data_IF_481865895452
#
_entry.id   IF_481865895452
#
_cell.length_a   1.000
_cell.length_b   1.000
_cell.length_c   1.000
_cell.angle_alpha   90.00
_cell.angle_beta   90.00
_cell.angle_gamma   90.00
#
_symmetry.space_group_name_H-M   'P 1'
#
loop_
_entity.id
_entity.type
_entity.pdbx_description
1 polymer ?
#
# COMPACT_ATOMS: atom_id res chain seq x y z
N UNK A 1 -8.46 -11.37 -25.02
CA UNK A 1 -9.34 -11.31 -23.55
C UNK A 1 -9.27 -12.32 -22.94
N UNK A 2 -9.43 -13.46 -23.55
CA UNK A 2 -9.52 -15.58 -23.21
C UNK A 2 -8.14 -15.82 -22.54
N UNK A 3 -7.46 -15.30 -22.94
CA UNK A 3 -6.05 -15.62 -21.67
C UNK A 3 -5.56 -14.72 -20.64
N UNK A 4 -6.03 -13.31 -21.16
CA UNK A 4 -6.31 -12.44 -19.88
C UNK A 4 -6.88 -13.42 -18.52
N UNK A 5 -8.39 -13.77 -18.83
CA UNK A 5 -9.30 -14.51 -17.80
C UNK A 5 -8.78 -15.69 -17.28
N UNK A 6 -8.01 -16.79 -18.18
CA UNK A 6 -7.88 -17.64 -17.88
C UNK A 6 -6.14 -17.33 -17.01
N UNK A 7 -5.24 -16.60 -17.22
CA UNK A 7 -4.52 -16.19 -16.19
C UNK A 7 -5.00 -15.62 -14.88
N UNK A 8 -5.66 -15.00 -14.85
CA UNK A 8 -6.00 -14.45 -13.90
C UNK A 8 -7.06 -15.48 -13.11
N UNK A 9 -7.97 -16.44 -13.64
CA UNK A 9 -8.47 -17.13 -12.66
C UNK A 9 -7.46 -18.69 -12.15
N UNK A 10 -6.49 -18.82 -12.95
CA UNK A 10 -5.37 -19.66 -12.59
C UNK A 10 -4.62 -18.58 -11.14
N UNK A 11 -4.23 -17.25 -10.60
CA UNK A 11 -3.94 -16.29 -9.94
C UNK A 11 -4.66 -16.82 -8.74
N UNK A 12 -6.42 -16.49 -8.96
CA UNK A 12 -6.63 -16.59 -8.17
C UNK A 12 -7.07 -17.47 -7.09
N UNK A 13 -7.08 -18.92 -8.32
CA UNK A 13 -7.03 -20.18 -7.60
C UNK A 13 -6.09 -20.65 -7.06
N UNK A 14 -4.64 -20.24 -7.41
CA UNK A 14 -3.18 -19.94 -6.18
C UNK A 14 -3.51 -19.15 -5.24
N UNK A 15 -3.90 -18.14 -5.27
CA UNK A 15 -3.81 -17.05 -4.17
C UNK A 15 -4.29 -17.90 -3.26
N UNK A 16 -5.97 -18.33 -3.02
CA UNK A 16 -7.39 -18.93 -2.81
C UNK A 16 -5.96 -20.41 -2.02
N UNK A 17 -5.58 -20.94 -2.44
CA UNK A 17 -4.93 -22.56 -2.21
C UNK A 17 -3.36 -21.69 -1.09
N UNK A 18 -2.90 -20.68 -1.16
CA UNK A 18 -1.87 -20.48 -0.78
C UNK A 18 -2.55 -19.50 0.86
N UNK A 19 -3.62 -18.79 0.89
CA UNK A 19 -3.74 -18.53 1.40
C UNK A 19 -4.81 -19.78 2.51
N UNK A 20 -5.48 -20.49 1.53
CA UNK A 20 -6.65 -21.39 2.70
C UNK A 20 -5.28 -22.64 3.31
N UNK A 21 -4.18 -23.06 2.82
CA UNK A 21 -2.85 -23.38 3.87
C UNK A 21 -2.73 -22.76 4.75
N UNK A 22 -2.08 -21.67 4.86
CA UNK A 22 -1.95 -20.61 5.68
C UNK A 22 -3.31 -20.53 7.05
N UNK A 23 -4.38 -20.68 6.40
CA UNK A 23 -5.43 -20.39 7.54
C UNK A 23 -5.62 -21.63 8.07
N UNK A 24 -5.60 -23.05 7.42
CA UNK A 24 -5.41 -24.04 7.82
C UNK A 24 -4.10 -24.42 8.77
N UNK A 25 -3.37 -24.12 8.76
CA UNK A 25 -2.26 -23.87 9.42
C UNK A 25 -2.67 -23.40 10.39
N UNK A 26 -2.81 -22.51 10.88
CA UNK A 26 -3.35 -21.42 12.15
C UNK A 26 -4.22 -22.11 12.77
N UNK A 27 -5.62 -22.72 12.15
CA UNK A 27 -6.79 -23.39 12.52
C UNK A 27 -5.86 -24.69 13.15
N UNK A 28 -4.96 -25.71 12.70
CA UNK A 28 -4.45 -26.87 13.61
C UNK A 28 -3.68 -26.51 14.82
N UNK A 29 -3.08 -25.23 14.96
CA UNK A 29 -2.09 -24.56 15.90
C UNK A 29 -3.02 -24.05 16.65
N UNK A 30 -3.98 -23.66 16.91
CA UNK A 30 -4.94 -22.65 17.57
C UNK A 30 -6.03 -23.70 18.22
N UNK A 31 -7.15 -23.91 17.23
CA UNK A 31 -8.60 -24.92 17.56
C UNK A 31 -8.59 -25.76 18.65
N UNK A 32 -7.83 -26.98 18.94
CA UNK A 32 -7.61 -27.73 19.57
C UNK A 32 -7.15 -27.61 20.98
N UNK A 33 -6.25 -25.79 21.02
CA UNK A 33 -6.03 -25.82 22.52
C UNK A 33 -6.91 -24.80 22.75
N UNK A 34 -8.02 -24.21 22.03
CA UNK A 34 -8.75 -23.56 22.35
C UNK A 34 -9.98 -24.18 22.84
N UNK A 35 -10.86 -25.46 22.99
CA UNK A 35 -11.88 -25.55 23.73
C UNK A 35 -11.64 -27.92 23.29
N UNK A 36 -12.09 -28.23 24.24
CA UNK A 36 -12.38 -30.03 23.82
C UNK A 36 -13.49 -30.00 23.51
N UNK A 37 -14.33 -28.90 23.54
CA UNK A 37 -15.91 -29.21 22.93
C UNK A 37 -16.32 -29.03 21.27
N UNK A 38 -16.46 -30.32 20.42
CA UNK A 38 -16.71 -30.46 19.47
C UNK A 38 -17.57 -29.56 18.56
N UNK A 39 -18.62 -29.27 19.18
CA UNK A 39 -18.70 -27.76 18.32
C UNK A 39 -18.04 -26.37 18.03
N UNK A 40 -17.20 -26.29 19.26
CA UNK A 40 -15.81 -24.63 18.69
C UNK A 40 -15.40 -25.38 17.85
N UNK A 41 -14.83 -26.51 18.09
CA UNK A 41 -13.63 -27.26 16.44
C UNK A 41 -14.47 -26.98 15.17
N UNK A 42 -16.10 -27.45 15.39
CA UNK A 42 -16.41 -27.14 14.04
C UNK A 42 -16.72 -25.86 13.62
N UNK A 43 -16.85 -25.01 14.38
CA UNK A 43 -17.33 -23.38 14.44
C UNK A 43 -16.01 -23.28 13.59
N UNK A 44 -14.86 -22.96 14.54
CA UNK A 44 -13.74 -22.51 13.89
C UNK A 44 -13.12 -23.03 12.57
N UNK A 45 -13.39 -24.30 12.25
CA UNK A 45 -12.93 -25.20 11.02
C UNK A 45 -13.53 -24.49 9.81
N UNK A 46 -15.47 -24.36 10.27
CA UNK A 46 -16.25 -23.43 9.05
C UNK A 46 -16.15 -22.46 8.85
N UNK A 47 -15.33 -21.20 9.91
CA UNK A 47 -14.97 -20.16 9.72
C UNK A 47 -13.67 -19.96 8.82
N UNK A 48 -12.68 -20.90 9.00
CA UNK A 48 -11.71 -21.05 8.10
C UNK A 48 -11.68 -21.18 6.60
N UNK A 49 -12.93 -22.29 6.80
CA UNK A 49 -13.43 -22.73 5.33
C UNK A 49 -14.32 -20.81 4.57
N UNK A 50 -14.95 -20.73 5.44
CA UNK A 50 -15.81 -19.10 4.87
C UNK A 50 -14.98 -18.22 4.89
N UNK A 51 -13.67 -18.24 5.39
CA UNK A 51 -12.93 -16.73 5.07
C UNK A 51 -11.54 -17.34 3.73
N UNK A 52 -11.79 -18.51 3.69
CA UNK A 52 -10.93 -18.90 2.96
C UNK A 52 -11.94 -18.50 1.31
N UNK A 53 -12.76 -18.82 1.17
CA UNK A 53 -13.98 -18.65 0.08
C UNK A 53 -14.43 -17.34 -0.18
N UNK A 54 -14.11 -16.16 1.27
CA UNK A 54 -14.24 -15.15 0.92
C UNK A 54 -14.38 -14.32 -0.34
N UNK A 55 -12.73 -14.24 -0.80
CA UNK A 55 -11.68 -13.92 -1.50
C UNK A 55 -12.97 -14.09 -3.31
N UNK A 56 -12.47 -15.30 -3.05
CA UNK A 56 -13.27 -15.73 -4.99
C UNK A 56 -14.75 -15.97 -4.95
N UNK A 57 -15.50 -15.62 -3.77
CA UNK A 57 -17.01 -15.27 -4.16
C UNK A 57 -17.19 -13.53 -4.13
N UNK A 58 -16.08 -12.67 -3.00
CA UNK A 58 -16.49 -10.95 -3.30
C UNK A 58 -16.06 -11.05 -5.19
N UNK A 59 -14.96 -11.48 -5.49
CA UNK A 59 -14.51 -11.59 -6.82
C UNK A 59 -15.99 -11.79 -7.74
N UNK A 60 -16.44 -12.72 -7.24
CA UNK A 60 -17.48 -13.48 -8.09
C UNK A 60 -18.81 -12.26 -7.99
N UNK A 61 -19.08 -11.86 -6.95
CA UNK A 61 -20.25 -10.86 -6.44
C UNK A 61 -19.61 -9.90 -7.33
N UNK A 62 -18.39 -9.54 -7.61
CA UNK A 62 -18.20 -7.88 -8.45
C UNK A 62 -18.19 -7.93 -9.45
N UNK A 63 -18.61 -9.28 -10.11
CA UNK A 63 -18.87 -9.34 -11.66
C UNK A 63 -20.35 -9.46 -12.40
N UNK A 64 -20.89 -10.11 -10.81
CA UNK A 64 -22.29 -10.77 -11.36
C UNK A 64 -23.53 -9.37 -10.81
N UNK A 65 -22.88 -9.06 -9.55
CA UNK A 65 -24.23 -8.02 -8.51
C UNK A 65 -23.84 -6.53 -9.34
N UNK A 66 -25.68 -6.14 -9.61
CA UNK A 66 -25.31 -4.90 -10.13
C UNK A 66 -25.02 -3.46 -9.29
N UNK A 67 -25.21 -3.93 -7.72
CA UNK A 67 -25.60 -3.59 -6.32
C UNK A 67 -24.17 -3.44 -5.76
N UNK A 68 -23.89 -2.12 -6.31
CA UNK A 68 -22.36 -1.75 -5.33
C UNK A 68 -22.29 -1.88 -4.08
N UNK A 69 -23.74 -1.67 -3.06
CA UNK A 69 -23.36 -1.84 -1.40
C UNK A 69 -22.91 -3.11 -1.51
N UNK A 70 -23.56 -4.32 -2.26
CA UNK A 70 -23.34 -5.44 -2.28
C UNK A 70 -21.87 -5.83 -2.31
N UNK A 71 -21.37 -5.07 -3.15
CA UNK A 71 -20.24 -5.73 -3.78
C UNK A 71 -19.18 -5.56 -2.89
N UNK A 72 -19.67 -3.64 -2.18
CA UNK A 72 -18.39 -3.58 -1.16
C UNK A 72 -19.16 -4.05 0.43
N UNK A 73 -20.06 -4.68 0.54
CA UNK A 73 -19.64 -5.78 1.54
C UNK A 73 -18.97 -7.05 1.70
N UNK A 74 -19.54 -7.45 0.43
CA UNK A 74 -18.48 -8.66 0.39
C UNK A 74 -17.40 -8.60 0.19
N UNK A 75 -16.38 -7.13 -0.46
CA UNK A 75 -15.38 -7.01 -0.36
C UNK A 75 -14.62 -6.29 1.37
N UNK A 76 -15.38 -5.80 1.93
CA UNK A 76 -15.27 -5.73 3.12
C UNK A 76 -15.11 -7.03 4.26
N UNK A 77 -15.69 -8.07 3.68
CA UNK A 77 -16.05 -8.97 4.81
C UNK A 77 -14.31 -9.86 4.40
N UNK A 78 -14.06 -9.77 3.01
CA UNK A 78 -13.07 -11.02 2.50
C UNK A 78 -11.77 -9.98 2.88
N UNK A 79 -11.65 -8.62 2.30
CA UNK A 79 -10.29 -7.94 2.45
C UNK A 79 -10.03 -7.72 4.09
N UNK A 80 -11.12 -7.67 5.17
CA UNK A 80 -10.70 -7.68 6.56
C UNK A 80 -10.43 -9.03 7.08
N UNK A 81 -10.84 -10.10 6.63
CA UNK A 81 -10.60 -11.23 6.84
C UNK A 81 -9.33 -11.93 6.42
N UNK A 82 -9.04 -11.17 5.41
CA UNK A 82 -7.36 -11.23 5.06
C UNK A 82 -6.34 -10.83 5.74
N UNK A 83 -6.78 -9.53 5.84
CA UNK A 83 -5.64 -8.78 7.12
C UNK A 83 -5.87 -9.83 8.09
N UNK A 84 -6.66 -10.31 9.02
CA UNK A 84 -6.95 -10.59 10.18
C UNK A 84 -5.99 -12.10 10.29
N UNK A 85 -6.67 -12.68 9.11
CA UNK A 85 -5.52 -14.08 9.04
C UNK A 85 -4.12 -13.89 8.82
N UNK A 86 -3.64 -12.93 8.08
CA UNK A 86 -2.50 -12.60 7.74
C UNK A 86 -1.82 -12.23 9.25
N UNK A 87 -2.29 -11.35 10.32
CA UNK A 87 -1.27 -11.17 11.84
C UNK A 87 -1.77 -12.71 12.30
N UNK A 88 -2.63 -13.16 12.27
CA UNK A 88 -3.65 -14.35 13.18
C UNK A 88 -1.84 -15.26 12.49
N UNK A 89 -2.02 -15.57 11.13
CA UNK A 89 -0.39 -16.65 10.66
C UNK A 89 0.52 -15.91 11.26
N UNK A 90 0.98 -15.00 11.42
CA UNK A 90 2.62 -13.98 11.64
C UNK A 90 2.48 -14.20 13.28
N UNK A 91 1.78 -14.04 13.72
CA UNK A 91 1.53 -14.55 15.52
C UNK A 91 2.10 -15.89 15.59
N UNK A 92 0.94 -16.72 15.33
CA UNK A 92 1.03 -18.53 15.54
C UNK A 92 2.71 -18.92 14.79
N UNK A 93 3.43 -18.20 13.57
CA UNK A 93 4.62 -18.38 12.94
C UNK A 93 5.25 -18.06 14.60
N UNK A 94 5.74 -16.88 14.67
CA UNK A 94 6.69 -16.03 16.12
C UNK A 94 6.61 -17.19 16.89
N UNK A 95 4.88 -17.59 17.35
CA UNK A 95 4.94 -18.60 18.57
C UNK A 95 5.67 -19.61 18.52
N UNK A 96 4.93 -20.70 17.54
CA UNK A 96 6.27 -21.75 16.99
C UNK A 96 7.42 -21.38 17.08
N UNK A 97 8.21 -20.20 16.22
CA UNK A 97 9.53 -20.33 16.10
C UNK A 97 9.72 -19.92 17.25
N UNK A 98 9.35 -19.32 18.58
CA UNK A 98 9.95 -18.87 19.99
C UNK A 98 9.97 -19.99 20.72
N UNK A 99 8.69 -21.12 20.59
CA UNK A 99 8.62 -22.42 21.30
C UNK A 99 9.53 -23.11 21.31
N UNK A 100 10.16 -23.23 19.29
CA UNK A 100 11.34 -24.56 18.67
C UNK A 100 12.89 -23.80 19.50
N UNK A 101 12.66 -22.61 19.48
CA UNK A 101 14.27 -22.12 19.71
C UNK A 101 14.19 -22.13 21.28
N UNK A 102 13.25 -21.92 22.13
CA UNK A 102 13.74 -22.34 23.43
C UNK A 102 13.68 -23.83 23.80
N UNK A 103 12.70 -24.59 23.15
CA UNK A 103 13.10 -26.06 23.54
C UNK A 103 14.69 -26.14 22.82
N UNK A 104 15.10 -25.97 21.86
CA UNK A 104 16.33 -25.92 21.43
C UNK A 104 17.54 -25.76 22.42
N UNK A 105 17.14 -24.57 22.70
CA UNK A 105 18.39 -23.93 23.81
C UNK A 105 18.28 -24.51 25.55
N UNK A 106 16.96 -25.35 25.57
CA UNK A 106 17.08 -26.26 27.01
C UNK A 106 17.88 -27.43 26.76
N UNK A 107 18.07 -27.61 25.35
CA UNK A 107 18.52 -29.18 25.57
C UNK A 107 20.44 -29.29 25.19
N UNK A 108 20.97 -27.64 24.79
CA UNK A 108 21.79 -27.54 25.15
C UNK A 108 22.26 -26.58 26.50
N UNK A 109 21.34 -26.77 27.57
CA UNK A 109 21.70 -26.56 28.99
C UNK A 109 20.77 -27.57 29.63
N UNK A 110 21.24 -28.51 29.83
CA UNK A 110 20.30 -29.72 30.90
C UNK A 110 20.43 -29.77 31.79
N UNK A 111 19.34 -28.96 32.75
CA UNK A 111 18.66 -29.38 34.31
C UNK A 111 18.76 -30.41 34.52
N UNK A 112 19.66 -31.21 35.29
CA UNK A 112 19.44 -32.52 35.87
C UNK A 112 19.10 -32.25 37.00
N UNK A 113 17.35 -33.21 37.06
CA UNK A 113 16.46 -33.07 37.83
C UNK A 113 14.93 -32.88 37.59
N UNK A 114 14.38 -33.97 36.58
CA UNK A 114 12.87 -34.42 36.71
C UNK A 114 12.35 -35.84 37.23
N UNK A 115 11.91 -35.52 38.08
CA UNK A 115 11.53 -37.08 38.84
C UNK A 115 9.68 -37.50 37.86
N UNK A 116 9.74 -38.33 37.64
CA UNK A 116 8.72 -39.05 36.62
C UNK A 116 7.52 -39.04 37.26
N UNK A 117 7.38 -38.85 38.85
CA UNK A 117 5.82 -38.25 39.37
C UNK A 117 5.53 -37.10 39.35
N UNK A 118 5.90 -36.46 38.72
CA UNK A 118 5.61 -34.60 38.34
C UNK A 118 4.78 -34.40 36.48
N UNK A 119 4.55 -35.62 35.86
CA UNK A 119 4.15 -35.66 34.82
C UNK A 119 2.82 -35.28 34.54
N UNK A 120 1.86 -35.78 35.18
CA UNK A 120 0.41 -35.16 34.91
C UNK A 120 -0.07 -33.93 35.65
N UNK A 121 0.73 -33.36 36.16
CA UNK A 121 0.76 -31.73 37.00
C UNK A 121 1.26 -30.90 35.79
N UNK A 122 2.59 -31.35 35.09
CA UNK A 122 3.09 -30.90 33.81
C UNK A 122 2.42 -30.93 33.00
N UNK A 123 1.65 -31.65 32.28
CA UNK A 123 0.80 -31.97 31.13
C UNK A 123 -0.50 -30.90 31.62
N UNK A 124 -1.08 -31.01 32.25
CA UNK A 124 -2.04 -30.07 32.76
C UNK A 124 -1.18 -28.54 32.79
N UNK A 125 -0.89 -28.27 33.22
CA UNK A 125 0.22 -26.71 33.10
C UNK A 125 0.22 -26.52 31.73
N UNK A 126 0.78 -27.86 31.01
CA UNK A 126 1.06 -27.11 29.79
C UNK A 126 0.12 -26.63 28.43
N UNK A 127 -1.05 -28.02 28.80
CA UNK A 127 -2.16 -27.65 28.33
C UNK A 127 -2.50 -26.06 28.52
N UNK A 128 -2.69 -25.71 29.65
CA UNK A 128 -3.33 -24.59 30.25
C UNK A 128 -2.49 -23.53 29.40
N UNK A 129 -1.56 -23.73 29.77
CA UNK A 129 -0.78 -22.27 29.29
C UNK A 129 -0.43 -22.32 27.63
N UNK A 130 -0.76 -23.42 27.01
CA UNK A 130 -1.17 -23.69 25.77
C UNK A 130 -2.35 -22.77 25.38
N UNK A 131 -3.64 -22.93 26.17
CA UNK A 131 -5.21 -22.31 25.91
C UNK A 131 -5.03 -20.90 26.18
N UNK A 132 -4.01 -20.53 27.18
CA UNK A 132 -3.90 -18.80 27.15
C UNK A 132 -3.38 -18.35 25.98
N UNK A 133 -2.30 -19.09 25.60
CA UNK A 133 -1.62 -18.47 24.54
C UNK A 133 -2.15 -18.35 23.32
N UNK A 134 -2.85 -19.54 23.16
CA UNK A 134 -3.62 -19.42 21.78
C UNK A 134 -5.41 -18.57 21.75
N UNK A 135 -5.49 -18.15 23.17
CA UNK A 135 -6.48 -17.09 23.38
C UNK A 135 -5.49 -15.54 23.39
N UNK A 136 -4.77 -15.40 24.00
CA UNK A 136 -3.79 -14.58 23.44
C UNK A 136 -3.36 -13.81 22.49
N UNK A 137 -3.05 -15.06 21.42
CA UNK A 137 -2.76 -14.92 19.83
C UNK A 137 -3.97 -14.00 19.55
N UNK A 138 -4.74 -14.91 19.52
CA UNK A 138 -6.61 -14.81 19.14
C UNK A 138 -7.00 -13.15 19.37
N UNK A 139 -7.06 -13.14 20.79
CA UNK A 139 -7.37 -11.82 20.85
C UNK A 139 -5.96 -10.50 20.63
N UNK A 140 -4.78 -10.79 20.62
CA UNK A 140 -3.92 -9.64 19.87
C UNK A 140 -4.31 -9.40 18.26
N UNK A 141 -4.41 -10.63 17.61
CA UNK A 141 -4.44 -10.49 16.04
C UNK A 141 -6.20 -9.75 15.72
N UNK A 142 -7.07 -9.88 16.78
CA UNK A 142 -8.14 -9.55 16.78
C UNK A 142 -8.13 -7.63 17.14
N UNK A 143 -7.49 -7.84 18.39
CA UNK A 143 -7.19 -6.58 18.56
C UNK A 143 -6.48 -5.43 17.33
N UNK A 144 -5.19 -5.71 17.14
CA UNK A 144 -4.70 -5.22 16.06
C UNK A 144 -5.21 -5.02 14.45
N UNK A 145 -6.02 -5.92 14.55
CA UNK A 145 -7.12 -5.93 13.32
C UNK A 145 -7.73 -4.38 13.47
N UNK A 146 -8.57 -4.59 14.75
CA UNK A 146 -9.37 -3.52 14.77
C UNK A 146 -8.80 -1.87 14.97
N UNK A 147 -7.92 -2.49 15.60
CA UNK A 147 -6.36 -0.88 15.71
C UNK A 147 -6.52 -0.61 14.17
N UNK A 148 -6.22 -1.41 13.51
CA UNK A 148 -5.70 -0.87 12.17
C UNK A 148 -6.45 -0.31 11.27
N UNK A 149 -7.71 -1.65 11.13
CA UNK A 149 -9.29 -1.05 10.35
C UNK A 149 -9.71 0.49 11.05
N UNK A 150 -9.63 1.00 12.53
CA UNK A 150 -9.71 2.26 12.52
C UNK A 150 -8.87 3.33 11.98
N UNK A 151 -7.53 2.97 12.09
CA UNK A 151 -6.26 3.76 11.77
C UNK A 151 -6.85 4.02 9.89
N UNK A 152 -7.27 2.89 9.20
CA UNK A 152 -7.22 3.34 7.87
C UNK A 152 -8.44 3.92 7.31
N UNK A 153 -9.34 3.69 8.29
CA UNK A 153 -10.50 4.85 8.27
C UNK A 153 -10.69 6.23 9.05
N UNK A 154 -9.64 6.89 9.81
CA UNK A 154 -9.28 7.88 10.27
C UNK A 154 -8.83 8.90 9.54
N UNK A 155 -9.51 10.03 9.73
CA UNK A 155 -9.02 11.16 8.70
C UNK A 155 -7.40 11.43 8.47
N UNK A 156 -7.45 11.58 7.45
CA UNK A 156 -6.08 11.57 6.66
C UNK A 156 -5.35 12.85 7.13
N UNK A 157 -3.78 12.23 7.29
CA UNK A 157 -2.67 12.95 8.11
C UNK A 157 -2.30 14.15 6.63
N UNK A 158 -2.37 15.59 7.67
CA UNK A 158 -1.36 16.35 6.41
C UNK A 158 -0.07 16.15 7.19
N UNK A 159 1.16 15.58 6.44
CA UNK A 159 2.41 15.74 6.74
C UNK A 159 3.11 16.88 5.78
N UNK A 160 3.56 17.56 6.29
CA UNK A 160 4.73 18.80 5.80
C UNK A 160 6.23 17.81 6.04
N UNK A 161 7.17 18.14 4.65
CA UNK A 161 8.09 17.84 4.40
C UNK A 161 9.22 19.04 4.27
N UNK A 162 10.05 19.30 4.18
CA UNK A 162 10.68 20.25 3.64
C UNK A 162 12.18 19.80 3.24
N UNK A 163 11.84 20.49 2.10
CA UNK A 163 13.28 20.14 1.21
C UNK A 163 13.95 20.49 1.07
N UNK A 164 15.38 20.57 1.86
CA UNK A 164 16.31 22.15 2.02
C UNK A 164 17.67 21.86 1.09
N UNK A 165 16.99 22.72 0.38
CA UNK A 165 18.09 23.05 -1.24
C UNK A 165 19.07 24.28 -0.69
N UNK A 166 20.71 23.91 -0.89
CA UNK A 166 21.73 24.93 -1.33
C UNK A 166 21.44 25.80 -2.38
N UNK A 167 21.12 25.39 -3.45
CA UNK A 167 21.19 26.13 -4.72
C UNK A 167 20.03 26.60 -5.35
N UNK A 168 18.93 26.45 -4.29
CA UNK A 168 17.67 27.04 -4.92
C UNK A 168 17.58 28.49 -5.25
N UNK A 169 17.11 28.87 -6.50
CA UNK A 169 16.45 30.28 -6.89
C UNK A 169 15.47 30.53 -6.09
N UNK A 170 15.64 31.93 -5.38
CA UNK A 170 14.95 32.52 -4.39
C UNK A 170 12.91 32.67 -4.75
N UNK A 171 12.66 32.42 -5.89
CA UNK A 171 11.16 32.49 -6.54
C UNK A 171 10.83 30.89 -6.09
N UNK A 172 11.29 30.03 -5.68
CA UNK A 172 11.13 28.96 -5.48
C UNK A 172 10.97 28.54 -4.08
N UNK A 173 11.67 29.27 -3.37
CA UNK A 173 11.60 29.10 -1.57
C UNK A 173 9.52 29.45 -0.78
N UNK A 174 9.39 27.96 -0.71
CA UNK A 174 8.59 27.98 -0.16
C UNK A 174 7.51 27.75 -0.81
N UNK A 175 7.78 27.19 -2.57
CA UNK A 175 7.05 26.66 -3.57
C UNK A 175 6.62 25.07 -2.46
N UNK A 176 5.17 24.97 -2.81
CA UNK A 176 4.48 23.74 -2.23
C UNK A 176 3.84 22.87 -3.46
N UNK A 177 4.28 21.67 -2.98
CA UNK A 177 3.96 20.70 -3.85
C UNK A 177 2.39 19.70 -3.05
N UNK A 178 1.67 19.46 -3.03
CA UNK A 178 0.77 18.42 -2.40
C UNK A 178 0.82 17.42 -3.22
N UNK A 179 1.49 16.47 -2.34
CA UNK A 179 1.31 14.86 -3.11
C UNK A 179 0.54 13.48 -2.79
N UNK A 180 -0.93 13.42 -3.70
CA UNK A 180 -1.11 11.79 -3.03
C UNK A 180 -0.54 11.01 -3.65
N UNK A 181 -1.00 9.66 -3.26
CA UNK A 181 -0.26 8.60 -3.86
C UNK A 181 -1.25 7.09 -3.61
N UNK A 182 -1.10 6.50 -4.08
CA UNK A 182 -1.56 5.20 -3.87
C UNK A 182 -3.25 5.21 -3.70
N UNK A 183 -4.27 5.92 -4.26
CA UNK A 183 -5.47 5.94 -3.39
C UNK A 183 -6.29 4.61 -3.66
N UNK A 184 -5.99 4.13 -4.45
CA UNK A 184 -6.66 2.78 -4.67
C UNK A 184 -8.45 2.82 -4.79
N UNK A 185 -9.03 3.85 -5.34
CA UNK A 185 -10.47 3.98 -5.70
C UNK A 185 -11.04 2.32 -6.09
N UNK A 186 -11.55 1.99 -5.44
CA UNK A 186 -12.14 0.60 -5.84
C UNK A 186 -13.38 0.00 -4.85
N UNK A 187 -12.88 -1.56 -5.19
CA UNK A 187 -14.58 -2.10 -4.10
C UNK A 187 -14.83 -1.21 -2.49
N UNK A 188 -13.72 -0.74 -1.95
CA UNK A 188 -14.05 -0.17 -0.89
C UNK A 188 -13.68 1.01 -0.50
N UNK A 189 -12.65 1.70 -1.39
CA UNK A 189 -12.79 3.32 -1.21
C UNK A 189 -13.01 4.35 -2.59
N UNK A 190 -14.45 4.69 -2.47
CA UNK A 190 -14.93 4.77 -3.26
C UNK A 190 -15.01 6.87 -3.17
N UNK A 191 -16.17 7.24 -4.32
CA UNK A 191 -16.08 8.95 -4.25
C UNK A 191 -16.07 10.00 -3.79
N UNK A 192 -17.12 9.44 -2.25
CA UNK A 192 -17.03 9.89 -0.77
C UNK A 192 -15.50 10.27 -0.13
N UNK A 193 -14.52 9.29 -0.36
CA UNK A 193 -13.31 9.72 0.22
C UNK A 193 -12.50 10.58 -0.48
N UNK A 194 -12.66 10.57 -2.22
CA UNK A 194 -11.79 11.11 -3.20
C UNK A 194 -12.78 12.47 -2.78
N UNK A 195 -13.70 13.05 -2.55
CA UNK A 195 -14.26 14.12 -2.32
C UNK A 195 -13.43 15.06 -0.83
N UNK A 196 -13.60 14.04 0.28
CA UNK A 196 -12.38 14.26 1.18
C UNK A 196 -11.22 14.68 1.14
N UNK A 197 -10.68 14.29 0.39
CA UNK A 197 -9.27 14.35 -0.05
C UNK A 197 -8.59 15.29 -0.80
N UNK A 198 -9.61 15.90 -1.81
CA UNK A 198 -9.76 16.66 -2.49
C UNK A 198 -10.12 18.30 -1.91
N UNK A 199 -10.95 18.26 -0.80
CA UNK A 199 -11.33 19.14 0.10
C UNK A 199 -10.29 19.80 0.55
N UNK A 200 -9.45 18.46 1.38
CA UNK A 200 -7.99 18.85 1.72
C UNK A 200 -6.71 19.37 1.14
N UNK A 201 -6.89 18.92 0.22
CA UNK A 201 -5.81 19.14 -0.64
C UNK A 201 -5.81 21.04 -1.14
N UNK A 202 -7.21 21.11 -1.47
CA UNK A 202 -7.35 22.79 -2.18
C UNK A 202 -7.45 23.24 -0.37
N UNK A 203 -7.72 23.09 0.67
CA UNK A 203 -7.36 24.03 2.13
C UNK A 203 -5.89 24.25 2.07
N UNK A 204 -5.12 23.28 1.72
CA UNK A 204 -3.22 23.53 1.34
C UNK A 204 -3.05 24.86 0.79
N UNK A 205 -4.06 25.07 -0.44
CA UNK A 205 -3.21 26.52 -1.02
C UNK A 205 -2.24 25.73 -2.20
N UNK A 206 -2.10 24.55 -2.69
CA UNK A 206 -1.00 23.92 -3.79
C UNK A 206 -0.32 25.08 -4.63
N UNK A 207 0.80 25.24 -4.90
CA UNK A 207 1.40 25.92 -6.14
C UNK A 207 1.14 24.52 -7.33
N UNK A 208 1.49 23.21 -6.95
CA UNK A 208 0.81 22.36 -7.93
C UNK A 208 0.33 20.96 -6.98
N UNK A 209 -0.33 19.91 -7.35
CA UNK A 209 -0.79 19.07 -7.02
C UNK A 209 0.01 17.82 -8.27
N UNK A 210 0.44 16.83 -7.33
CA UNK A 210 1.06 15.46 -7.81
C UNK A 210 0.32 14.22 -7.19
N UNK A 211 0.10 13.25 -8.20
CA UNK A 211 -0.57 11.85 -8.45
C UNK A 211 0.07 11.41 -8.49
N UNK A 212 1.03 10.48 -7.94
CA UNK A 212 2.27 9.59 -8.29
C UNK A 212 1.60 8.25 -8.33
N UNK A 213 0.71 7.75 -8.81
CA UNK A 213 0.51 6.26 -9.35
C UNK A 213 -0.56 5.85 -8.28
N UNK A 214 -1.31 4.44 -8.62
CA UNK A 214 -1.85 3.64 -7.85
C UNK A 214 -3.26 4.27 -7.60
N UNK A 215 -3.93 5.17 -8.18
CA UNK A 215 -5.09 5.47 -8.12
C UNK A 215 -6.40 5.15 -8.32
N UNK A 216 -6.32 3.48 -8.77
CA UNK A 216 -7.38 3.12 -8.89
C UNK A 216 -7.03 1.16 -9.51
N UNK A 217 -8.30 0.64 -8.75
CA UNK A 217 -8.18 -0.87 -8.89
C UNK A 217 -9.11 -1.53 -9.50
N UNK A 218 -9.22 -0.74 -10.75
CA UNK A 218 -10.58 -1.77 -11.76
C UNK A 218 -10.63 -0.04 -12.96
N UNK A 219 -11.78 -1.27 -14.09
CA UNK A 219 -12.00 -0.39 -15.26
C UNK A 219 -12.49 1.21 -15.07
N UNK A 220 -12.15 1.91 -16.22
CA UNK A 220 -12.80 3.15 -15.83
C UNK A 220 -14.25 2.86 -16.06
N UNK A 221 -14.61 1.64 -16.89
CA UNK A 221 -16.37 1.50 -16.94
C UNK A 221 -17.03 1.06 -15.75
N UNK A 222 -16.04 0.96 -14.30
CA UNK A 222 -17.06 0.34 -12.92
C UNK A 222 -16.39 2.00 -12.62
N UNK A 223 -15.20 2.49 -12.70
CA UNK A 223 -14.92 2.95 -11.44
C UNK A 223 -14.72 4.95 -11.83
N UNK A 224 -14.61 5.59 -13.00
CA UNK A 224 -14.46 6.76 -13.38
C UNK A 224 -15.49 7.34 -12.83
N UNK A 225 -16.38 6.84 -12.66
CA UNK A 225 -17.57 8.19 -12.09
C UNK A 225 -16.89 8.47 -10.37
N UNK A 226 -15.76 7.49 -9.90
CA UNK A 226 -15.18 7.87 -8.39
C UNK A 226 -14.58 8.53 -8.64
N UNK A 227 -13.83 9.26 -9.96
CA UNK A 227 -12.95 9.82 -9.83
C UNK A 227 -13.11 11.35 -10.65
N UNK A 228 -14.38 11.69 -10.45
CA UNK A 228 -14.79 13.40 -10.98
C UNK A 228 -14.30 14.22 -9.57
N UNK A 229 -14.35 13.80 -8.59
CA UNK A 229 -14.14 15.08 -7.66
C UNK A 229 -12.43 15.52 -7.90
N UNK A 230 -11.60 14.84 -8.60
CA UNK A 230 -10.34 15.63 -8.97
C UNK A 230 -10.70 16.50 -9.91
N UNK A 231 -11.74 16.87 -10.76
CA UNK A 231 -11.71 17.56 -11.27
C UNK A 231 -11.77 19.31 -10.64
N UNK A 232 -12.17 18.61 -9.17
CA UNK A 232 -12.23 20.13 -8.37
C UNK A 232 -10.90 20.67 -7.63
N UNK A 233 -10.33 20.09 -8.21
CA UNK A 233 -8.74 20.11 -7.58
C UNK A 233 -7.86 21.51 -7.98
N UNK A 234 -7.25 22.65 -7.07
CA UNK A 234 -7.43 23.71 -7.71
C UNK A 234 -5.48 23.47 -6.75
N UNK A 235 -5.15 24.46 -7.88
CA UNK A 235 -3.49 24.61 -7.95
C UNK A 235 -3.02 26.07 -8.84
N UNK A 236 -1.92 26.33 -8.51
CA UNK A 236 -1.31 27.33 -9.54
C UNK A 236 -0.79 27.00 -10.60
N UNK A 237 -0.12 25.47 -10.78
CA UNK A 237 0.45 25.11 -11.64
C UNK A 237 -0.09 23.98 -12.60
N UNK A 238 -1.17 23.44 -11.72
CA UNK A 238 -1.82 22.65 -12.43
C UNK A 238 -1.97 20.84 -11.31
N UNK A 239 -2.31 19.95 -12.00
CA UNK A 239 -2.71 18.87 -11.62
C UNK A 239 -1.85 17.40 -12.29
N UNK A 240 -0.95 17.33 -11.81
CA UNK A 240 -0.31 16.01 -12.91
C UNK A 240 -0.06 14.87 -12.19
N UNK A 241 -0.17 13.91 -12.98
CA UNK A 241 -0.18 12.38 -12.67
C UNK A 241 0.95 11.38 -13.77
N UNK A 242 1.19 10.38 -12.93
CA UNK A 242 2.00 9.26 -13.24
C UNK A 242 1.93 7.91 -13.17
N UNK A 243 1.47 7.11 -13.76
CA UNK A 243 0.89 5.62 -13.69
C UNK A 243 2.00 5.35 -12.68
N UNK A 244 1.12 3.89 -11.88
CA UNK A 244 1.38 3.56 -10.93
C UNK A 244 0.95 1.53 -11.78
N UNK A 245 1.60 0.71 -11.18
CA UNK A 245 1.07 -0.56 -11.71
C UNK A 245 -0.30 -1.21 -12.30
N UNK A 246 -0.90 -0.45 -11.09
CA UNK A 246 -2.48 -0.90 -10.95
C UNK A 246 -2.92 -0.30 -12.33
N UNK A 247 -2.82 0.85 -12.49
CA UNK A 247 -3.30 1.31 -13.62
C UNK A 247 -3.07 0.87 -15.18
N UNK A 248 -2.44 -0.36 -15.22
CA UNK A 248 -1.71 -1.31 -16.31
C UNK A 248 -2.45 -2.13 -16.09
N UNK A 249 -3.17 -2.49 -14.30
CA UNK A 249 -4.03 -4.33 -14.82
C UNK A 249 -5.44 -3.86 -14.78
N UNK A 250 -5.82 -2.69 -14.84
CA UNK A 250 -7.22 -2.20 -14.75
C UNK A 250 -7.14 -1.45 -16.34
N UNK A 251 -6.33 -1.23 -17.07
CA UNK A 251 -6.83 -0.49 -18.57
C UNK A 251 -6.19 0.50 -18.92
N UNK A 252 -4.51 0.63 -18.11
CA UNK A 252 -3.93 2.61 -18.38
C UNK A 252 -4.33 3.46 -19.37
N UNK A 253 -4.20 2.56 -20.72
CA UNK A 253 -4.90 3.42 -21.66
C UNK A 253 -6.41 4.72 -21.70
N UNK A 254 -7.05 3.61 -21.11
CA UNK A 254 -8.75 4.40 -20.97
C UNK A 254 -8.75 4.86 -19.95
N UNK A 255 -7.46 4.85 -18.84
CA UNK A 255 -7.67 5.80 -16.84
C UNK A 255 -6.41 6.85 -17.83
N UNK A 256 -5.77 6.66 -18.63
CA UNK A 256 -5.29 7.74 -19.12
C UNK A 256 -5.96 9.09 -19.77
N UNK A 257 -6.66 8.49 -21.13
CA UNK A 257 -7.87 9.32 -21.46
C UNK A 257 -8.78 10.20 -20.27
N UNK A 258 -9.48 9.25 -19.62
CA UNK A 258 -10.64 9.59 -18.58
C UNK A 258 -9.51 10.64 -17.37
N UNK A 259 -8.52 10.62 -17.01
CA UNK A 259 -7.91 11.45 -16.12
C UNK A 259 -7.74 13.08 -16.79
N UNK A 260 -7.77 12.91 -18.23
CA UNK A 260 -7.36 14.36 -18.92
C UNK A 260 -8.54 14.77 -19.49
N UNK A 261 -9.52 14.01 -18.96
CA UNK A 261 -10.80 14.76 -19.16
C UNK A 261 -11.24 15.40 -17.97
N UNK A 262 -10.59 15.15 -17.03
CA UNK A 262 -11.01 15.89 -15.43
C UNK A 262 -9.37 16.93 -15.10
N UNK A 263 -9.28 17.09 -16.35
CA UNK A 263 -7.67 18.34 -16.43
C UNK A 263 -6.60 18.00 -15.54
N UNK A 264 -6.32 16.65 -15.71
CA UNK A 264 -5.09 15.97 -14.97
C UNK A 264 -4.54 15.85 -16.25
N UNK A 265 -2.94 16.85 -16.09
CA UNK A 265 -1.77 16.27 -16.96
C UNK A 265 -1.42 14.54 -16.27
N UNK A 266 -1.07 13.90 -17.68
CA UNK A 266 -0.34 12.75 -17.36
C UNK A 266 1.43 12.86 -18.13
N UNK A 267 2.13 12.63 -17.37
CA UNK A 267 3.29 12.29 -18.01
C UNK A 267 3.51 11.10 -17.75
N UNK A 268 4.03 10.88 -19.40
CA UNK A 268 4.25 9.46 -20.07
C UNK A 268 5.77 9.47 -20.25
N UNK A 269 6.90 9.50 -19.39
CA UNK A 269 8.64 10.06 -19.83
C UNK A 269 8.87 11.23 -20.55
N UNK A 270 7.42 11.93 -19.93
CA UNK A 270 7.61 13.66 -20.51
C UNK A 270 7.70 14.70 -19.09
N UNK A 271 8.05 15.61 -19.71
CA UNK A 271 7.59 16.80 -18.92
C UNK A 271 7.29 17.97 -19.27
N UNK A 272 7.36 19.06 -18.48
CA UNK A 272 6.27 19.88 -18.75
C UNK A 272 7.27 20.97 -17.77
N UNK A 273 8.07 21.95 -18.28
CA UNK A 273 8.82 23.24 -18.01
C UNK A 273 7.43 24.71 -16.95
N UNK A 274 7.48 24.80 -15.91
CA UNK A 274 6.78 25.66 -15.03
C UNK A 274 7.82 26.62 -14.80
N UNK A 275 7.26 27.87 -14.88
CA UNK A 275 7.86 29.56 -14.60
C UNK A 275 7.43 30.30 -13.45
N UNK A 276 7.44 30.00 -12.49
CA UNK A 276 7.17 30.25 -11.10
C UNK A 276 7.96 31.86 -10.54
N UNK A 277 7.63 33.00 -10.93
CA UNK A 277 8.69 34.00 -10.56
C UNK A 277 9.48 34.11 -11.48
N UNK A 278 10.59 34.21 -11.32
CA UNK A 278 12.07 34.41 -11.92
C UNK A 278 12.30 32.56 -11.90
N UNK A 279 12.04 32.15 -11.62
CA UNK A 279 12.75 30.64 -11.49
C UNK A 279 11.62 29.82 -12.88
N UNK A 280 12.22 29.17 -13.35
CA UNK A 280 11.77 27.77 -14.29
C UNK A 280 11.99 26.41 -13.24
N UNK A 281 11.14 26.09 -13.51
CA UNK A 281 11.28 24.23 -13.10
C UNK A 281 10.91 23.00 -14.10
N UNK A 282 11.61 22.32 -14.02
CA UNK A 282 11.10 20.99 -14.87
C UNK A 282 10.62 19.82 -13.89
N UNK A 283 9.42 19.88 -14.14
CA UNK A 283 8.26 18.66 -13.38
C UNK A 283 8.42 17.52 -14.78
N UNK A 284 9.08 16.50 -14.37
CA UNK A 284 9.01 15.66 -15.50
C UNK A 284 8.39 14.42 -14.38
N UNK A 285 7.81 13.53 -15.64
CA UNK A 285 7.26 11.67 -15.21
C UNK A 285 7.82 10.81 -15.91
N UNK A 286 7.82 9.75 -15.44
CA UNK A 286 8.07 8.22 -15.88
C UNK A 286 7.01 7.23 -15.08
N UNK A 287 7.02 6.24 -16.11
CA UNK A 287 5.75 4.93 -16.11
C UNK A 287 6.48 4.21 -14.79
N UNK A 288 6.19 3.20 -14.90
CA UNK A 288 5.84 2.32 -13.72
C UNK A 288 7.35 1.40 -14.44
N UNK A 289 8.20 1.13 -13.57
CA UNK A 289 8.98 0.09 -14.20
C UNK A 289 8.78 -0.96 -14.80
N UNK A 290 7.52 -1.65 -14.38
CA UNK A 290 7.35 -2.85 -15.24
C UNK A 290 6.53 -2.53 -16.21
N UNK A 291 6.19 -1.16 -16.41
CA UNK A 291 5.48 -0.96 -17.51
C UNK A 291 5.69 -1.47 -18.96
N UNK A 292 6.69 -1.40 -19.24
CA UNK A 292 7.46 -2.24 -20.68
C UNK A 292 6.95 -3.49 -20.92
N UNK A 293 7.06 -4.05 -19.86
CA UNK A 293 6.25 -5.49 -20.21
C UNK A 293 5.24 -5.73 -20.36
N UNK A 294 3.94 -4.77 -20.24
CA UNK A 294 2.89 -4.45 -20.49
C UNK A 294 2.66 -3.88 -21.66
N UNK A 295 3.19 -2.68 -21.91
CA UNK A 295 3.34 -1.84 -23.11
C UNK A 295 4.64 -1.05 -23.67
N UNK A 296 5.49 -1.83 -24.78
CA UNK A 296 7.13 -1.40 -24.73
C UNK A 296 6.93 -0.27 -25.03
N UNK A 297 6.15 0.77 -25.60
CA UNK A 297 6.16 2.03 -25.52
C UNK A 297 5.92 2.98 -24.40
N UNK A 298 5.95 2.35 -23.49
CA UNK A 298 5.75 2.93 -22.13
C UNK A 298 6.93 2.05 -20.93
N UNK A 299 7.87 1.48 -21.69
CA UNK A 299 9.19 1.45 -20.61
C UNK A 299 9.45 2.96 -20.38
N UNK A 300 10.07 2.39 -18.78
CA UNK A 300 10.44 4.04 -17.67
C UNK A 300 11.72 4.35 -18.61
N UNK A 301 11.87 5.88 -18.76
CA UNK A 301 13.10 6.31 -19.44
C UNK A 301 12.57 8.15 -18.98
N UNK A 302 13.56 7.85 -17.74
CA UNK A 302 14.06 9.08 -16.71
C UNK A 302 15.05 10.20 -17.52
N UNK A 303 15.68 9.67 -18.93
CA UNK A 303 16.56 10.88 -19.77
C UNK A 303 15.54 11.48 -20.64
N UNK A 304 14.89 10.57 -21.74
CA UNK A 304 13.51 11.07 -22.05
C UNK A 304 13.01 12.12 -21.53
N UNK A 305 12.52 11.77 -20.22
CA UNK A 305 11.68 12.79 -19.06
C UNK A 305 12.88 14.09 -19.07
N UNK A 306 13.94 14.05 -18.86
CA UNK A 306 14.98 15.63 -18.63
C UNK A 306 14.56 15.88 -19.72
N UNK A 307 14.49 15.46 -21.31
CA UNK A 307 14.90 16.19 -22.39
C UNK A 307 14.31 17.40 -22.97
N UNK A 308 14.86 18.67 -22.53
CA UNK A 308 14.64 19.78 -23.27
C UNK A 308 14.51 20.66 -21.75
N UNK A 309 14.77 20.00 -20.35
CA UNK A 309 14.69 20.45 -19.04
C UNK A 309 15.91 20.82 -18.34
N UNK A 310 16.96 20.33 -18.74
CA UNK A 310 18.25 20.07 -18.05
C UNK A 310 18.45 21.44 -17.34
N UNK A 311 18.38 22.62 -18.25
CA UNK A 311 19.01 24.02 -17.97
C UNK A 311 17.96 24.65 -16.97
N UNK A 312 16.83 23.91 -16.44
CA UNK A 312 15.57 24.72 -15.15
C UNK A 312 16.39 24.94 -14.27
N UNK A 313 15.89 26.20 -12.91
CA UNK A 313 16.62 26.07 -12.05
C UNK A 313 16.45 25.38 -10.69
N UNK A 314 15.14 24.20 -10.94
CA UNK A 314 15.05 23.11 -10.26
C UNK A 314 14.10 21.44 -10.98
N UNK A 315 14.71 20.67 -10.68
CA UNK A 315 13.96 19.20 -11.34
C UNK A 315 13.48 18.36 -10.36
N UNK A 316 11.93 18.11 -10.87
CA UNK A 316 11.19 16.97 -9.91
C UNK A 316 10.78 16.34 -11.02
N UNK A 317 11.37 14.62 -10.45
CA UNK A 317 10.75 13.80 -10.98
C UNK A 317 9.03 12.89 -10.17
N UNK A 318 8.34 13.00 -10.68
CA UNK A 318 7.67 12.30 -10.55
C UNK A 318 7.58 10.69 -11.29
N UNK A 319 7.91 9.69 -9.84
CA UNK A 319 7.87 8.17 -10.48
C UNK A 319 6.84 7.04 -9.22
N UNK A 320 5.78 6.57 -9.58
CA UNK A 320 5.06 5.56 -8.40
C UNK A 320 6.64 4.97 -7.91
N UNK A 321 7.31 4.42 -8.30
CA UNK A 321 8.07 3.38 -7.39
C UNK A 321 9.66 4.25 -7.10
N UNK A 322 10.01 3.81 -5.87
CA UNK A 322 11.24 4.27 -5.31
C UNK A 322 11.99 4.31 -5.84
N UNK A 323 12.39 3.05 -6.72
CA UNK A 323 13.69 2.11 -7.16
C UNK A 323 14.40 3.37 -8.59
N UNK A 324 13.15 4.12 -8.94
CA UNK A 324 12.92 4.99 -10.32
C UNK A 324 14.22 5.83 -10.08
N UNK A 325 14.82 6.44 -8.54
CA UNK A 325 15.68 7.52 -8.15
C UNK A 325 17.29 7.07 -8.47
N UNK A 326 17.26 5.47 -9.13
CA UNK A 326 18.67 5.08 -9.38
C UNK A 326 19.14 5.52 -10.69
N UNK A 327 18.03 5.62 -11.64
CA UNK A 327 18.26 6.23 -12.88
C UNK A 327 17.79 7.65 -12.82
N UNK A 328 16.66 8.09 -12.43
CA UNK A 328 16.37 10.15 -11.98
C UNK A 328 17.42 10.26 -11.64
N UNK A 329 18.49 9.87 -10.73
CA UNK A 329 19.84 11.08 -10.34
C UNK A 329 20.62 11.02 -11.32
N UNK A 330 20.70 9.78 -12.25
CA UNK A 330 21.78 9.87 -12.92
C UNK A 330 21.65 11.05 -14.06
N UNK A 331 20.12 10.99 -14.94
CA UNK A 331 19.40 11.86 -15.18
C UNK A 331 19.47 13.52 -15.15
N UNK A 332 19.97 13.32 -13.25
CA UNK A 332 20.33 14.47 -12.74
C UNK A 332 19.01 16.03 -12.42
N UNK A 333 17.93 14.98 -12.40
CA UNK A 333 16.96 15.19 -10.91
C UNK A 333 17.17 15.61 -9.87
N UNK A 334 16.53 16.64 -8.99
CA UNK A 334 17.05 17.12 -7.81
C UNK A 334 16.15 16.57 -6.26
N UNK A 335 14.77 16.05 -7.45
CA UNK A 335 13.87 15.49 -6.01
C UNK A 335 12.91 14.38 -6.98
N UNK A 336 12.95 13.58 -6.24
CA UNK A 336 12.15 12.60 -6.89
C UNK A 336 10.91 12.42 -6.01
N UNK A 337 9.37 12.18 -6.37
CA UNK A 337 8.24 11.89 -5.30
C UNK A 337 7.75 10.97 -5.81
N UNK A 338 7.35 9.81 -4.93
CA UNK A 338 6.68 8.10 -5.00
C UNK A 338 5.77 8.08 -3.83
N UNK A 339 5.61 6.99 -4.55
CA UNK A 339 4.78 5.94 -3.71
C UNK A 339 5.28 4.72 -3.51
N UNK A 340 3.92 3.66 -3.89
CA UNK A 340 3.84 2.09 -4.05
C UNK A 340 4.08 1.49 -2.89
N UNK A 341 5.11 1.46 -1.83
CA UNK A 341 5.11 1.09 -0.60
C UNK A 341 4.42 0.49 0.21
N UNK A 342 3.29 1.80 0.28
CA UNK A 342 2.37 1.95 1.41
C UNK A 342 2.62 2.13 2.76
N UNK A 343 4.33 1.86 2.97
CA UNK A 343 5.07 1.94 4.44
C UNK A 343 4.97 0.73 4.64
N UNK A 344 4.67 -0.58 4.10
CA UNK A 344 4.43 -1.68 3.96
C UNK A 344 3.10 -1.97 4.85
N UNK A 345 1.92 -1.30 4.82
CA UNK A 345 0.47 -0.96 4.98
C UNK A 345 0.13 -1.36 6.66
N UNK A 346 0.55 -2.94 7.18
CA UNK A 346 0.43 -3.94 8.16
C UNK A 346 1.31 -4.67 8.84
N UNK A 347 0.71 -4.51 9.92
CA UNK A 347 2.01 -5.98 10.17
C UNK A 347 1.51 -7.40 9.91
N UNK A 348 2.71 -8.47 9.36
CA UNK A 348 4.39 -7.67 9.48
C UNK A 348 4.93 -7.15 8.11
N UNK A 349 4.18 -7.13 7.27
CA UNK A 349 4.44 -6.15 5.96
C UNK A 349 5.18 -4.77 5.97
N UNK A 350 4.89 -4.03 6.89
CA UNK A 350 5.73 -3.30 7.53
C UNK A 350 6.93 -3.46 8.13
N UNK A 351 7.59 -4.63 8.08
CA UNK A 351 8.98 -4.95 8.72
C UNK A 351 9.57 -5.51 7.72
N UNK A 352 8.94 -6.79 6.82
CA UNK A 352 9.18 -7.33 5.50
C UNK A 352 9.41 -6.46 4.65
N UNK A 353 8.75 -5.50 4.17
CA UNK A 353 9.18 -4.49 3.35
C UNK A 353 10.87 -3.84 2.65
N UNK A 354 11.52 -3.67 4.29
CA UNK A 354 12.73 -3.67 4.29
C UNK A 354 13.63 -4.59 3.33
N UNK A 355 12.82 -5.91 3.32
CA UNK A 355 14.09 -6.67 2.61
C UNK A 355 13.91 -6.58 1.08
N UNK A 356 12.76 -5.88 0.26
CA UNK A 356 12.88 -5.24 -0.98
C UNK A 356 12.99 -4.38 -1.45
N UNK A 357 12.81 -3.40 -0.41
CA UNK A 357 13.19 -1.58 -0.77
C UNK A 357 13.97 -1.20 0.41
N UNK A 358 14.87 -0.48 -0.45
CA UNK A 358 16.02 0.43 0.15
C UNK A 358 15.30 1.60 1.13
N UNK A 359 13.97 2.10 0.00
CA UNK A 359 13.24 3.82 0.65
C UNK A 359 12.31 3.24 0.61
N UNK A 360 11.58 3.09 1.64
CA UNK A 360 10.08 2.88 2.39
C UNK A 360 9.30 4.09 2.77
N UNK A 361 9.59 4.62 3.74
CA UNK A 361 8.80 6.28 3.55
C UNK A 361 9.32 7.04 4.28
N UNK A 362 8.85 8.28 3.52
CA UNK A 362 9.72 9.56 4.16
C UNK A 362 10.74 10.06 2.99
N UNK A 363 11.42 11.79 3.69
CA UNK A 363 12.64 11.95 2.60
C UNK A 363 13.80 11.16 3.29
N UNK A 364 14.40 10.78 1.77
CA UNK A 364 15.59 10.27 1.83
C UNK A 364 16.75 10.81 0.96
N UNK A 365 17.63 10.65 0.95
CA UNK A 365 19.07 11.42 -0.21
C UNK A 365 19.22 10.22 -0.78
N UNK A 366 19.35 10.27 -1.94
CA UNK A 366 20.27 9.33 -3.36
C UNK A 366 21.49 10.15 -4.16
N UNK A 367 22.50 9.69 -3.54
CA UNK A 367 23.88 10.98 -4.40
C UNK A 367 23.22 12.66 -3.94
N UNK A 368 22.80 13.03 -4.71
CA UNK A 368 22.65 14.25 -4.91
C UNK A 368 20.94 14.72 -4.72
N UNK A 369 20.29 13.57 -5.25
CA UNK A 369 18.76 13.54 -5.50
C UNK A 369 18.35 13.55 -4.40
N UNK A 370 17.47 14.59 -3.59
CA UNK A 370 16.26 14.20 -2.60
C UNK A 370 14.94 13.33 -3.30
N UNK A 371 14.61 12.05 -2.21
CA UNK A 371 13.62 11.31 -2.79
C UNK A 371 12.72 10.74 -1.35
N UNK A 372 11.33 11.36 -1.67
CA UNK A 372 9.98 11.38 -1.04
C UNK A 372 9.60 9.98 -1.42
N UNK A 373 9.06 9.46 -0.25
CA UNK A 373 8.32 7.90 -0.68
C UNK A 373 6.88 8.14 0.35
N UNK A 374 6.14 8.77 -0.33
CA UNK A 374 4.66 8.26 0.35
C UNK A 374 4.33 6.83 0.91
N UNK A 375 3.21 7.12 2.06
CA UNK A 375 3.06 5.96 2.86
C UNK A 375 1.38 5.74 1.92
N UNK A 376 1.09 6.44 1.04
CA UNK A 376 0.09 6.52 0.31
C UNK A 376 -0.98 7.29 0.96
N UNK A 377 -2.22 7.54 0.46
CA UNK A 377 -3.17 8.39 1.14
C UNK A 377 -4.28 7.51 1.06
N UNK A 378 -4.50 6.32 0.38
CA UNK A 378 -5.69 5.14 0.73
C UNK A 378 -4.99 4.05 1.62
N UNK A 379 -5.17 2.80 1.04
CA UNK A 379 -4.94 1.61 1.40
C UNK A 379 -5.16 0.33 0.02
N UNK A 380 -4.31 -0.70 0.18
CA UNK A 380 -4.28 -1.75 -0.83
C UNK A 380 -5.00 -2.91 -0.36
N UNK A 381 -6.37 -3.12 -0.48
CA UNK A 381 -6.61 -4.57 -0.50
C UNK A 381 -7.35 -4.28 1.41
N UNK A 382 -6.98 -5.15 1.85
CA UNK A 382 -6.80 -5.13 3.49
C UNK A 382 -7.18 -4.17 4.04
N UNK A 383 -8.74 -3.28 4.45
CA UNK A 383 -8.58 -1.62 5.07
C UNK A 383 -8.05 -1.71 6.65
N UNK A 384 -6.76 -2.41 6.54
CA UNK A 384 -6.29 -2.03 7.89
C UNK A 384 -4.30 -1.63 7.73
N UNK A 385 -4.83 0.06 8.60
CA UNK A 385 -2.95 0.25 8.35
C UNK A 385 -2.57 0.02 10.16
N UNK A 386 -0.93 -0.05 10.19
CA UNK A 386 -0.49 -0.22 11.18
C UNK A 386 0.93 -0.03 10.94
N UNK A 387 1.08 0.97 11.48
CA UNK A 387 2.91 1.65 11.73
C UNK A 387 2.87 1.77 10.64
N UNK A 388 2.00 1.96 9.54
CA UNK A 388 2.19 3.10 8.31
C UNK A 388 0.37 4.13 7.68
N UNK A 389 0.82 5.04 8.83
CA UNK A 389 -0.76 5.71 8.83
C UNK A 389 -1.29 6.36 7.33
N UNK A 390 -2.08 6.59 6.56
CA UNK A 390 -2.60 7.38 5.66
C UNK A 390 -1.83 9.01 5.64
N UNK A 391 -1.63 9.84 4.94
CA UNK A 391 -1.32 10.97 3.98
C UNK A 391 -1.70 11.47 2.98
N UNK A 392 -1.55 13.04 3.34
CA UNK A 392 -1.46 13.57 2.52
C UNK A 392 -0.44 14.95 2.55
N UNK A 393 0.60 14.50 1.78
CA UNK A 393 2.06 15.11 2.00
C UNK A 393 2.08 16.72 0.88
N UNK A 394 2.78 17.08 2.30
CA UNK A 394 2.83 18.68 1.35
C UNK A 394 4.88 18.76 1.48
N UNK A 395 5.33 18.84 0.35
CA UNK A 395 6.54 19.02 0.14
C UNK A 395 6.68 20.53 -0.28
N UNK A 396 7.40 20.88 0.95
CA UNK A 396 7.87 22.62 0.73
C UNK A 396 8.96 22.62 0.28
N UNK A 397 9.76 23.35 -0.76
CA UNK A 397 10.91 23.43 -1.14
C UNK A 397 11.61 24.80 -0.30
N UNK A 398 12.56 24.25 0.28
CA UNK A 398 13.54 25.48 0.96
C UNK A 398 14.85 25.99 0.55
N UNK A 399 15.04 27.44 0.81
CA UNK A 399 16.56 27.64 0.55
C UNK A 399 17.63 27.67 1.41
N UNK A 400 18.53 26.94 1.47
CA UNK A 400 19.08 26.98 3.23
C UNK A 400 20.08 28.08 3.07
N UNK A 401 19.68 28.86 3.53
CA UNK A 401 19.97 30.31 4.82
C UNK A 401 21.47 30.13 4.33
#
# INVERSE_FOLDING_TARGET
>A
MENQISRFLIFLTVFTLIIGLGYTYTGFRLIPNLSTQGWISWLGWTLIVLFTLSIPVSYYISLTSKREGIQTAFSYLAFTGLGFFTILFSLVLLKDITTVSFYGLTKFFPSQNIIESETEELIQRKEFLNRVLSFSVLGLAGGLTGIGFYQAHKKLKVISVEVIEKNLHTSLDGFRIVQISDVHIGPTIKKSFLESVVKRINELEPDLVAITGDLVDGPVSKLGHHITPLADLKSKHGTFFVTGNHEYYSGVLSWIRELEKHGIRVLLNENKILEHGKASLTLAGVTDLKAGTILEEHKTDPYRAMKGGEKTDYKILLAHQPNSVFEGAEAGFDLQLSGHTHGGQYFPGNLLIYLAQKFVAGLHKHKDTWIYVSRGTGYWGPPIRLGAPSEISVIQLKKNS
#
